data_IF_968087816720
#
_entry.id   IF_968087816720
#
_cell.length_a   1.000
_cell.length_b   1.000
_cell.length_c   1.000
_cell.angle_alpha   90.00
_cell.angle_beta   90.00
_cell.angle_gamma   90.00
#
_symmetry.space_group_name_H-M   'P 1'
#
loop_
_entity.id
_entity.type
_entity.pdbx_description
1 polymer ?
#
# COMPACT_ATOMS: atom_id res chain seq x y z
N UNK A 1 -8.51 33.07 25.96
CA UNK A 1 -9.69 33.17 25.36
C UNK A 1 -9.72 31.78 24.91
N UNK A 2 -10.81 30.85 25.76
CA UNK A 2 -11.30 29.71 25.53
C UNK A 2 -12.32 29.78 23.86
N UNK A 3 -11.31 28.99 22.79
CA UNK A 3 -11.67 29.13 21.80
C UNK A 3 -13.00 26.89 21.74
N UNK A 4 -13.69 27.47 22.70
CA UNK A 4 -14.30 26.27 22.97
C UNK A 4 -15.80 26.09 22.03
N UNK A 5 -16.01 25.55 21.12
CA UNK A 5 -17.47 25.49 20.00
C UNK A 5 -18.27 24.04 20.75
N UNK A 6 -19.46 24.75 20.96
CA UNK A 6 -20.61 23.95 21.22
C UNK A 6 -21.02 22.92 20.07
N UNK A 7 -20.83 21.63 20.01
CA UNK A 7 -21.55 20.46 19.06
C UNK A 7 -23.10 20.31 19.24
N UNK A 8 -23.69 20.15 17.77
CA UNK A 8 -25.04 19.86 18.08
C UNK A 8 -25.27 18.26 18.08
N UNK A 9 -24.33 17.43 18.78
CA UNK A 9 -24.31 16.18 18.75
C UNK A 9 -23.48 15.82 20.32
N UNK A 10 -23.61 14.70 21.08
CA UNK A 10 -22.66 14.35 22.28
C UNK A 10 -21.77 14.07 20.97
N UNK A 11 -20.09 14.11 21.54
CA UNK A 11 -18.69 13.57 21.51
C UNK A 11 -18.02 12.80 22.33
N UNK A 12 -17.32 11.50 22.12
CA UNK A 12 -16.35 11.28 23.33
C UNK A 12 -15.21 12.09 23.66
N UNK A 13 -14.59 11.97 24.65
CA UNK A 13 -13.71 12.74 25.56
C UNK A 13 -11.97 12.75 25.03
N UNK A 14 -11.46 14.14 24.79
CA UNK A 14 -10.15 13.66 24.25
C UNK A 14 -9.52 13.04 25.59
N UNK A 15 -8.80 11.99 25.03
CA UNK A 15 -7.71 11.13 26.12
C UNK A 15 -6.59 11.23 25.62
N UNK A 16 -5.83 11.33 24.57
CA UNK A 16 -4.77 11.83 23.37
C UNK A 16 -4.56 13.06 23.64
N UNK A 17 -3.04 13.29 23.91
CA UNK A 17 -1.96 14.60 23.19
C UNK A 17 -2.44 14.66 22.20
N UNK A 18 -1.76 16.02 21.53
CA UNK A 18 -1.14 15.92 19.56
C UNK A 18 0.14 15.24 19.91
N UNK A 19 1.58 15.01 20.60
CA UNK A 19 2.34 14.08 20.99
C UNK A 19 2.23 13.37 21.67
N UNK A 20 1.31 12.53 21.81
CA UNK A 20 0.87 11.10 22.38
C UNK A 20 0.26 10.33 20.65
N UNK A 21 -0.48 11.21 20.14
CA UNK A 21 -1.33 10.78 18.90
C UNK A 21 0.46 10.61 17.66
N UNK A 22 1.23 11.84 17.57
CA UNK A 22 2.63 11.65 16.95
C UNK A 22 3.41 9.97 17.46
N UNK A 23 3.22 9.89 18.40
CA UNK A 23 3.80 8.51 19.13
C UNK A 23 3.11 7.71 18.37
N UNK A 24 1.62 7.76 18.42
CA UNK A 24 0.82 6.35 17.75
C UNK A 24 1.50 6.40 16.34
N UNK A 25 2.06 7.46 15.43
CA UNK A 25 1.76 7.88 13.76
C UNK A 25 3.31 6.77 13.79
N UNK A 26 4.54 7.64 14.76
CA UNK A 26 5.34 7.16 14.76
C UNK A 26 5.85 5.55 14.73
N UNK A 27 5.12 4.88 15.52
CA UNK A 27 5.19 3.54 15.53
C UNK A 27 4.68 2.89 14.78
N UNK A 28 3.26 3.63 13.66
CA UNK A 28 2.79 2.77 12.40
C UNK A 28 3.91 3.13 11.24
N UNK A 29 4.00 4.11 11.12
CA UNK A 29 5.26 4.25 10.08
C UNK A 29 6.76 3.40 10.18
N UNK A 30 7.21 3.55 11.40
CA UNK A 30 8.66 2.81 11.75
C UNK A 30 7.63 1.18 11.46
N UNK A 31 6.94 0.33 12.04
CA UNK A 31 6.66 -0.51 11.61
C UNK A 31 6.42 -1.36 10.57
N UNK A 32 5.96 -0.40 8.89
CA UNK A 32 5.94 -0.03 7.96
C UNK A 32 7.63 -0.65 7.56
N UNK A 33 8.52 -0.10 8.40
CA UNK A 33 10.17 -0.13 8.09
C UNK A 33 10.91 0.93 7.82
N UNK A 34 9.72 2.45 7.24
CA UNK A 34 10.08 3.63 7.36
C UNK A 34 10.59 4.41 8.62
N UNK A 35 12.13 4.75 8.47
CA UNK A 35 13.49 5.12 9.42
C UNK A 35 13.50 6.53 9.48
N UNK A 36 12.97 7.24 8.19
CA UNK A 36 13.00 8.50 7.62
C UNK A 36 11.43 8.85 7.20
N UNK A 37 10.95 9.95 8.08
CA UNK A 37 9.69 10.48 7.56
C UNK A 37 9.47 11.90 8.09
N UNK A 38 8.57 12.64 7.52
CA UNK A 38 8.55 14.22 7.79
C UNK A 38 7.07 13.90 8.62
N UNK A 39 6.74 14.84 9.25
CA UNK A 39 5.57 15.07 9.77
C UNK A 39 4.89 16.50 9.78
N UNK A 40 4.18 16.82 8.46
CA UNK A 40 4.29 18.25 7.94
C UNK A 40 2.70 19.07 8.74
N UNK A 41 2.12 17.99 9.62
CA UNK A 41 0.80 18.52 9.62
C UNK A 41 -0.12 17.93 11.04
N UNK A 42 -0.41 18.47 11.58
CA UNK A 42 -1.50 17.24 12.94
C UNK A 42 -2.97 18.63 13.30
N UNK A 43 -3.64 18.02 12.88
CA UNK A 43 -5.21 18.71 13.06
C UNK A 43 -5.94 17.65 14.07
N UNK A 44 -7.15 18.37 15.23
CA UNK A 44 -7.71 18.11 15.57
C UNK A 44 -9.09 18.32 15.39
N UNK A 45 -9.72 16.85 14.65
CA UNK A 45 -11.12 17.01 13.73
C UNK A 45 -11.74 16.36 14.45
N UNK A 46 -13.62 16.80 14.47
CA UNK A 46 -14.29 16.07 14.84
C UNK A 46 -15.12 15.67 13.44
N UNK A 47 -15.06 14.29 13.99
CA UNK A 47 -16.16 13.61 12.66
C UNK A 47 -17.58 13.54 13.09
N UNK A 48 -18.22 13.73 12.31
CA UNK A 48 -19.95 12.95 12.51
C UNK A 48 -19.79 11.74 12.14
N UNK A 49 -21.25 10.69 12.93
CA UNK A 49 -20.96 9.84 12.58
C UNK A 49 -22.12 9.15 13.39
N UNK A 50 -22.88 8.83 12.61
CA UNK A 50 -24.84 7.97 12.62
C UNK A 50 -24.01 6.74 12.82
N UNK A 51 -24.17 6.42 14.22
CA UNK A 51 -24.36 4.82 15.11
C UNK A 51 -25.79 4.41 15.03
N UNK A 52 -25.67 2.98 14.68
CA UNK A 52 -26.70 2.54 14.75
C UNK A 52 -26.87 1.15 14.78
N UNK A 53 -27.98 0.04 15.36
CA UNK A 53 -28.23 -0.80 15.20
C UNK A 53 -28.83 -1.79 13.65
N UNK A 54 -28.58 -2.63 13.23
CA UNK A 54 -28.96 -3.58 12.72
C UNK A 54 -29.22 -4.80 12.67
N UNK A 55 -30.54 -5.46 11.79
CA UNK A 55 -31.21 -6.62 11.88
C UNK A 55 -30.94 -7.02 10.19
N UNK A 56 -30.67 -8.43 9.79
CA UNK A 56 -30.82 -8.81 8.52
C UNK A 56 -31.73 -9.91 8.30
N UNK A 57 -32.67 -9.77 7.88
CA UNK A 57 -33.69 -10.80 7.44
C UNK A 57 -33.61 -11.60 6.44
N UNK A 58 -32.54 -12.74 6.53
CA UNK A 58 -31.85 -13.63 5.99
C UNK A 58 -32.86 -15.01 6.38
N UNK A 59 -33.91 -15.49 6.28
CA UNK A 59 -34.54 -16.77 6.27
C UNK A 59 -34.11 -17.13 8.19
N UNK A 60 -33.53 -18.16 8.42
CA UNK A 60 -33.12 -18.90 9.57
C UNK A 60 -32.46 -18.21 10.50
N UNK A 61 -31.27 -17.76 9.92
CA UNK A 61 -30.27 -16.76 10.76
C UNK A 61 -30.58 -15.22 10.26
N UNK A 62 -31.00 -14.80 11.09
CA UNK A 62 -30.81 -12.94 11.04
C UNK A 62 -29.86 -12.26 11.59
N UNK A 63 -28.92 -12.17 11.12
CA UNK A 63 -27.21 -11.67 11.86
C UNK A 63 -27.81 -10.36 11.78
N UNK A 64 -27.62 -9.89 13.08
CA UNK A 64 -27.20 -8.48 13.86
C UNK A 64 -26.09 -7.67 14.15
N UNK A 65 -26.20 -6.63 14.79
CA UNK A 65 -24.78 -6.03 14.38
C UNK A 65 -25.61 -4.51 15.23
N UNK A 66 -24.32 -3.63 15.54
CA UNK A 66 -23.49 -2.38 15.34
C UNK A 66 -22.72 -2.04 14.17
N UNK A 67 -23.19 -0.47 13.67
CA UNK A 67 -22.43 -0.02 12.63
C UNK A 67 -22.49 1.50 12.60
N UNK A 68 -21.63 2.24 12.55
CA UNK A 68 -21.41 3.51 12.38
C UNK A 68 -21.30 3.98 10.91
N UNK A 69 -22.22 5.33 10.64
CA UNK A 69 -22.38 5.83 9.42
C UNK A 69 -21.60 7.21 9.14
N UNK A 70 -20.24 6.82 8.70
CA UNK A 70 -19.56 8.20 8.34
C UNK A 70 -20.51 9.01 8.14
N UNK A 71 -20.65 10.04 8.45
CA UNK A 71 -22.03 11.32 7.77
C UNK A 71 -21.03 12.32 7.12
N UNK A 72 -19.52 12.52 7.23
CA UNK A 72 -19.08 13.21 6.05
C UNK A 72 -18.77 12.63 4.92
N UNK A 73 -18.12 10.84 4.81
CA UNK A 73 -17.76 10.52 3.88
C UNK A 73 -18.99 9.54 3.31
N UNK A 74 -19.75 9.24 3.88
CA UNK A 74 -20.91 8.25 3.79
C UNK A 74 -20.66 6.67 3.86
N UNK A 75 -19.69 6.33 4.46
CA UNK A 75 -18.71 5.22 4.60
C UNK A 75 -19.34 4.07 5.78
N UNK A 76 -19.28 2.88 5.82
CA UNK A 76 -19.17 1.83 7.40
C UNK A 76 -18.04 1.96 8.25
N UNK A 77 -18.22 2.22 9.23
CA UNK A 77 -17.08 2.01 10.23
C UNK A 77 -17.80 1.26 11.80
N UNK A 78 -16.80 -0.17 11.60
CA UNK A 78 -16.87 -1.07 12.68
C UNK A 78 -16.14 -0.68 14.03
N UNK A 79 -14.99 0.23 13.65
CA UNK A 79 -14.58 0.84 14.68
C UNK A 79 -15.64 1.83 15.63
N UNK A 80 -16.42 2.52 15.36
CA UNK A 80 -17.13 3.90 16.55
C UNK A 80 -18.18 3.16 16.82
N UNK A 81 -18.89 1.99 17.12
CA UNK A 81 -19.36 1.39 18.08
C UNK A 81 -18.66 0.77 18.87
N UNK A 82 -17.38 0.27 18.93
CA UNK A 82 -16.70 -0.33 20.10
C UNK A 82 -16.11 1.19 21.01
N UNK A 83 -16.10 1.97 20.43
CA UNK A 83 -16.16 3.30 21.33
C UNK A 83 -17.57 3.66 22.28
N UNK A 84 -18.18 2.90 21.83
CA UNK A 84 -19.84 3.01 22.80
C UNK A 84 -19.67 2.20 24.00
N UNK A 85 -18.87 0.81 23.57
CA UNK A 85 -18.81 -0.30 24.71
C UNK A 85 -17.64 0.10 25.83
N UNK A 86 -16.79 1.47 25.74
CA UNK A 86 -16.01 1.69 26.83
C UNK A 86 -16.48 2.66 27.81
N UNK A 87 -16.21 2.93 28.72
CA UNK A 87 -16.33 4.10 29.88
C UNK A 87 -15.70 5.22 29.33
N UNK A 88 -15.94 5.98 28.51
CA UNK A 88 -15.16 7.24 27.42
C UNK A 88 -16.32 8.13 28.34
N UNK A 89 -15.89 9.34 28.92
CA UNK A 89 -16.35 10.28 29.19
C UNK A 89 -17.07 10.96 27.72
N UNK A 90 -18.31 11.91 28.22
CA UNK A 90 -19.17 11.78 26.94
C UNK A 90 -19.44 13.92 27.17
N UNK A 91 -19.36 14.65 26.10
CA UNK A 91 -19.64 16.04 26.38
C UNK A 91 -20.10 16.57 24.79
N UNK A 92 -20.68 17.74 25.03
CA UNK A 92 -21.09 18.39 23.88
C UNK A 92 -20.09 19.85 23.23
N UNK A 93 -19.23 19.88 23.61
CA UNK A 93 -18.05 20.18 23.74
C UNK A 93 -16.70 19.99 23.20
N UNK A 94 -16.49 20.85 21.85
CA UNK A 94 -14.42 20.60 21.75
C UNK A 94 -13.97 20.87 23.01
N UNK A 95 -12.79 20.40 22.88
CA UNK A 95 -11.23 20.47 23.74
C UNK A 95 -11.12 21.55 23.84
N UNK A 96 -11.11 21.89 25.11
CA UNK A 96 -10.47 22.81 25.58
C UNK A 96 -8.99 23.49 25.05
N UNK A 97 -9.04 24.67 24.69
CA UNK A 97 -7.25 25.34 24.15
C UNK A 97 -6.59 24.75 22.94
N UNK A 98 -7.48 23.46 22.17
CA UNK A 98 -6.78 23.29 21.12
C UNK A 98 -7.66 24.00 19.92
N UNK A 99 -7.08 24.14 19.24
CA UNK A 99 -8.08 24.74 17.73
C UNK A 99 -8.51 23.24 17.43
N UNK A 100 -9.39 23.29 16.90
CA UNK A 100 -10.56 22.64 16.63
C UNK A 100 -11.42 22.41 15.21
N UNK A 101 -11.81 21.84 14.06
CA UNK A 101 -12.20 21.50 13.01
C UNK A 101 -13.48 20.62 13.63
N UNK A 102 -14.56 20.91 12.90
CA UNK A 102 -15.58 20.67 12.64
C UNK A 102 -15.66 19.75 11.85
N UNK A 103 -16.24 18.67 11.28
CA UNK A 103 -16.45 18.35 9.45
C UNK A 103 -18.11 18.30 9.61
N UNK A 104 -18.56 19.14 8.49
CA UNK A 104 -19.84 19.03 8.11
C UNK A 104 -20.10 17.39 7.82
N UNK A 105 -21.71 17.58 7.88
CA UNK A 105 -22.28 16.02 7.95
C UNK A 105 -23.32 16.34 6.12
N UNK A 106 -22.06 15.59 5.33
CA UNK A 106 -22.49 15.46 4.15
C UNK A 106 -24.16 14.43 3.87
N UNK A 107 -24.30 13.52 4.43
CA UNK A 107 -25.53 12.80 4.73
C UNK A 107 -26.08 13.61 6.21
N UNK A 108 -27.36 13.54 5.91
CA UNK A 108 -28.64 14.49 6.59
C UNK A 108 -28.97 13.48 7.64
N UNK A 109 -29.29 13.85 8.63
CA UNK A 109 -30.25 12.39 9.50
C UNK A 109 -31.13 11.71 9.17
N UNK A 110 -31.81 12.61 8.28
CA UNK A 110 -32.96 12.10 7.24
C UNK A 110 -32.76 11.03 6.29
N UNK A 111 -31.53 11.34 5.80
CA UNK A 111 -30.98 10.16 5.01
C UNK A 111 -30.17 9.21 5.91
N UNK A 112 -29.62 9.64 6.68
CA UNK A 112 -28.49 8.55 7.53
C UNK A 112 -29.28 7.04 7.37
N UNK A 113 -31.06 6.91 7.89
CA UNK A 113 -31.28 5.27 7.72
C UNK A 113 -31.45 4.84 6.62
N UNK A 114 -31.70 5.23 5.36
CA UNK A 114 -32.13 4.86 4.30
C UNK A 114 -30.38 4.14 3.31
N UNK A 115 -29.51 5.50 3.83
CA UNK A 115 -28.23 4.87 3.38
C UNK A 115 -27.34 3.90 4.28
N UNK A 116 -27.22 4.20 5.67
CA UNK A 116 -26.77 2.62 5.88
C UNK A 116 -27.71 1.84 6.06
N UNK A 117 -28.74 1.74 5.48
CA UNK A 117 -29.90 0.40 5.16
C UNK A 117 -29.36 0.06 3.75
N UNK A 118 -28.67 0.89 2.67
CA UNK A 118 -27.91 0.22 1.93
C UNK A 118 -26.22 0.21 1.56
N UNK A 119 -25.70 0.72 2.42
CA UNK A 119 -24.36 0.63 2.72
C UNK A 119 -24.35 -1.07 3.29
N UNK A 120 -25.25 -1.64 4.94
CA UNK A 120 -24.89 -2.28 4.96
C UNK A 120 -25.59 -3.58 4.04
N UNK A 121 -26.38 -3.93 3.15
CA UNK A 121 -27.37 -4.43 2.33
C UNK A 121 -25.96 -4.65 1.44
N UNK A 122 -25.28 -3.69 1.38
CA UNK A 122 -24.27 -4.29 -0.04
C UNK A 122 -23.40 -5.27 0.56
N UNK A 123 -22.50 -4.74 1.55
CA UNK A 123 -21.28 -5.54 2.65
C UNK A 123 -21.38 -6.68 2.86
N UNK A 124 -23.01 -7.02 3.05
CA UNK A 124 -23.56 -8.82 3.37
C UNK A 124 -24.01 -9.43 1.76
N UNK A 125 -24.25 -8.55 0.70
CA UNK A 125 -24.74 -9.01 -0.25
C UNK A 125 -26.26 -9.43 -0.24
N UNK A 126 -27.09 -8.49 0.70
CA UNK A 126 -28.27 -9.04 0.86
C UNK A 126 -29.01 -7.49 -0.11
N UNK A 127 -30.27 -7.78 -0.04
CA UNK A 127 -31.21 -6.63 -0.75
C UNK A 127 -31.85 -5.45 0.24
N UNK A 128 -31.89 -4.53 -0.49
CA UNK A 128 -31.83 -3.35 0.56
C UNK A 128 -33.25 -3.19 1.93
N UNK A 129 -34.41 -3.68 1.11
CA UNK A 129 -35.20 -4.02 2.46
C UNK A 129 -35.43 -5.28 3.64
N UNK A 130 -34.37 -5.88 2.88
CA UNK A 130 -33.97 -7.40 3.86
C UNK A 130 -32.86 -6.64 5.40
N UNK A 131 -32.46 -5.38 5.40
CA UNK A 131 -32.06 -4.92 6.38
C UNK A 131 -33.12 -3.84 7.27
N UNK A 132 -33.06 -3.88 8.20
CA UNK A 132 -33.97 -2.94 9.17
C UNK A 132 -32.96 -2.29 10.24
N UNK A 133 -32.44 -0.66 9.83
CA UNK A 133 -31.86 -0.03 10.72
C UNK A 133 -32.82 0.42 12.18
N UNK A 134 -32.74 0.17 13.21
CA UNK A 134 -32.65 0.76 14.51
C UNK A 134 -31.92 1.40 15.22
N UNK A 135 -32.76 2.74 16.51
CA UNK A 135 -31.73 3.48 17.53
C UNK A 135 -30.31 4.63 16.25
N UNK A 136 -30.86 5.09 15.67
CA UNK A 136 -29.84 5.71 14.84
C UNK A 136 -29.50 7.08 15.94
N UNK A 137 -28.42 7.46 16.23
CA UNK A 137 -28.23 8.24 16.93
C UNK A 137 -26.48 9.06 16.71
N UNK A 138 -26.58 10.57 16.39
CA UNK A 138 -25.35 11.51 16.12
C UNK A 138 -24.30 11.38 17.15
N UNK A 139 -23.51 10.95 16.53
CA UNK A 139 -22.01 10.96 17.73
C UNK A 139 -20.80 11.95 16.86
N UNK A 140 -19.91 12.62 17.47
CA UNK A 140 -18.73 13.32 16.96
C UNK A 140 -17.60 12.47 17.62
N UNK A 141 -16.73 12.03 16.83
CA UNK A 141 -15.77 11.05 17.39
C UNK A 141 -14.39 12.32 17.15
N UNK A 142 -13.62 12.28 17.72
CA UNK A 142 -12.27 13.38 17.80
C UNK A 142 -11.23 12.73 17.16
N UNK A 143 -10.55 12.91 15.71
CA UNK A 143 -9.53 12.37 15.43
C UNK A 143 -8.52 13.11 15.54
N UNK A 144 -7.24 13.09 15.38
CA UNK A 144 -5.76 13.77 15.27
C UNK A 144 -5.54 13.49 13.81
N UNK A 145 -5.68 14.30 12.84
CA UNK A 145 -5.97 13.88 11.51
C UNK A 145 -4.15 14.49 11.21
N UNK A 146 -3.18 13.48 10.93
CA UNK A 146 -1.47 13.74 10.70
C UNK A 146 -1.91 13.59 9.29
N UNK A 147 -0.32 14.05 8.70
CA UNK A 147 -0.33 13.87 7.36
C UNK A 147 1.46 13.62 7.57
N UNK A 148 1.83 12.78 6.76
CA UNK A 148 2.92 12.01 6.70
C UNK A 148 3.19 11.73 5.45
N UNK A 149 4.72 12.88 5.63
CA UNK A 149 5.61 12.68 4.32
C UNK A 149 6.19 11.39 4.02
N UNK A 150 6.35 10.60 3.05
CA UNK A 150 7.27 8.95 2.91
C UNK A 150 7.57 8.48 1.93
N UNK A 151 8.39 7.89 1.26
CA UNK A 151 8.48 7.75 -0.26
C UNK A 151 8.21 8.83 -1.23
N UNK A 152 8.37 10.34 -0.83
CA UNK A 152 8.22 11.30 -1.96
C UNK A 152 6.62 11.32 -1.95
N UNK A 153 5.71 10.73 -1.26
CA UNK A 153 3.93 10.77 -1.17
C UNK A 153 3.86 11.48 0.50
N UNK A 154 2.57 12.00 0.27
CA UNK A 154 1.93 12.42 1.74
C UNK A 154 0.84 11.47 1.65
N UNK A 155 0.93 11.02 2.91
CA UNK A 155 -0.31 10.24 3.30
C UNK A 155 -1.22 10.81 4.32
N UNK A 156 -2.21 10.74 4.38
CA UNK A 156 -2.96 11.01 5.70
C UNK A 156 -3.33 9.67 6.86
N UNK A 157 -3.33 9.98 8.20
CA UNK A 157 -3.49 9.15 9.34
C UNK A 157 -3.84 9.91 10.12
N UNK A 158 -6.19 9.03 10.63
CA UNK A 158 -6.07 9.54 11.59
C UNK A 158 -6.05 8.90 12.68
N UNK A 159 -6.05 9.71 13.60
CA UNK A 159 -6.04 8.94 15.03
C UNK A 159 -6.66 9.09 16.26
N UNK A 160 -7.39 8.31 16.28
CA UNK A 160 -9.24 8.66 17.54
C UNK A 160 -7.98 8.83 18.68
N UNK A 161 -8.82 9.97 19.24
CA UNK A 161 -7.99 11.10 20.20
C UNK A 161 -8.67 10.46 21.28
N UNK A 162 -9.91 9.10 21.30
CA UNK A 162 -10.25 8.50 22.89
C UNK A 162 -9.84 7.75 22.75
N UNK A 163 -9.29 6.05 22.50
CA UNK A 163 -8.75 4.91 22.55
C UNK A 163 -6.88 4.85 21.65
N UNK A 164 -6.73 6.14 20.91
CA UNK A 164 -5.32 6.18 20.29
C UNK A 164 -5.65 5.28 18.88
N UNK A 165 -6.58 4.78 18.24
CA UNK A 165 -6.46 3.53 17.48
C UNK A 165 -6.49 4.34 16.07
N UNK A 166 -5.28 3.90 15.05
CA UNK A 166 -4.63 4.61 14.29
C UNK A 166 -5.94 3.94 12.28
N UNK A 167 -6.36 5.21 11.87
CA UNK A 167 -6.79 4.66 10.70
C UNK A 167 -5.98 5.69 9.64
N UNK A 168 -6.27 4.46 8.33
CA UNK A 168 -5.45 4.84 7.15
C UNK A 168 -4.19 4.13 6.90
N UNK A 169 -3.60 3.17 8.39
CA UNK A 169 -2.33 2.89 8.05
C UNK A 169 -2.17 2.27 6.67
N UNK A 170 -2.78 1.57 6.44
CA UNK A 170 -2.76 0.34 5.47
C UNK A 170 -2.73 1.12 3.92
N UNK A 171 -2.75 2.50 3.61
CA UNK A 171 -2.65 3.13 3.05
C UNK A 171 -1.09 3.69 3.02
N UNK A 172 -0.36 3.47 4.29
CA UNK A 172 1.23 3.63 3.87
C UNK A 172 1.91 2.00 3.31
N UNK A 173 2.64 2.40 2.61
CA UNK A 173 3.47 1.15 1.68
C UNK A 173 4.61 0.60 2.57
N UNK A 174 4.69 -0.42 2.89
CA UNK A 174 6.05 -0.95 3.25
C UNK A 174 7.03 -0.65 2.57
N UNK A 175 8.01 -0.41 3.26
CA UNK A 175 9.57 0.09 3.01
C UNK A 175 10.13 -0.70 1.87
N UNK A 176 10.31 -0.63 0.59
CA UNK A 176 11.14 -2.33 0.02
C UNK A 176 12.21 -2.65 0.51
N UNK A 177 12.51 -4.08 1.17
CA UNK A 177 13.92 -4.20 1.90
C UNK A 177 15.03 -3.70 1.13
N UNK A 178 15.57 -3.33 1.47
CA UNK A 178 17.03 -3.21 0.29
C UNK A 178 17.59 -4.41 0.13
N UNK A 179 18.27 -4.67 -0.67
CA UNK A 179 19.14 -6.14 -1.50
C UNK A 179 19.79 -7.29 -0.26
N UNK A 180 20.58 -6.00 1.26
CA UNK A 180 21.28 -6.49 1.90
C UNK A 180 20.69 -7.39 2.87
N UNK A 181 19.31 -6.03 3.71
CA UNK A 181 18.29 -6.70 4.42
C UNK A 181 17.74 -7.68 3.85
N UNK A 182 17.00 -7.91 2.92
CA UNK A 182 16.73 -9.23 1.62
C UNK A 182 17.30 -10.47 2.10
N UNK A 183 18.87 -9.90 1.81
CA UNK A 183 19.65 -11.12 2.16
C UNK A 183 19.96 -11.72 3.26
N UNK A 184 20.52 -10.47 4.36
CA UNK A 184 20.18 -10.91 5.66
C UNK A 184 19.19 -11.51 6.25
N UNK A 185 17.87 -11.48 6.09
CA UNK A 185 16.87 -12.08 6.81
C UNK A 185 16.75 -13.28 6.14
N UNK A 186 16.86 -13.39 4.90
CA UNK A 186 17.20 -15.10 4.18
C UNK A 186 18.49 -15.70 4.58
N UNK A 187 19.58 -14.88 5.01
CA UNK A 187 20.91 -15.61 5.40
C UNK A 187 20.59 -16.39 6.92
N UNK A 188 19.60 -15.35 7.82
CA UNK A 188 19.58 -15.86 9.17
C UNK A 188 18.25 -16.82 9.40
N UNK A 189 17.54 -16.96 8.53
CA UNK A 189 16.50 -17.98 8.43
C UNK A 189 17.08 -19.03 7.81
N UNK A 190 18.08 -18.94 7.22
CA UNK A 190 18.74 -20.30 6.25
C UNK A 190 19.60 -20.65 7.00
N UNK A 191 20.32 -20.27 8.53
CA UNK A 191 21.33 -20.26 9.17
C UNK A 191 20.81 -21.52 10.61
N UNK A 192 19.13 -21.48 10.82
CA UNK A 192 18.59 -22.41 11.65
C UNK A 192 17.64 -23.28 10.55
N UNK A 193 17.59 -24.12 11.41
CA UNK A 193 16.51 -25.31 10.67
C UNK A 193 15.36 -24.80 10.58
N UNK A 194 14.51 -24.53 11.74
CA UNK A 194 13.35 -23.72 11.82
C UNK A 194 13.24 -22.98 10.71
N UNK A 195 14.13 -21.90 10.24
CA UNK A 195 13.75 -21.40 9.76
C UNK A 195 13.75 -21.54 7.73
N UNK A 196 14.21 -22.84 7.98
CA UNK A 196 14.15 -23.73 6.71
C UNK A 196 12.69 -24.43 6.64
N UNK A 197 12.01 -24.81 7.90
CA UNK A 197 10.29 -24.90 7.76
C UNK A 197 9.40 -23.87 7.35
N UNK A 198 10.04 -22.44 8.11
CA UNK A 198 8.97 -21.42 7.29
C UNK A 198 9.37 -21.29 5.92
N UNK A 199 10.54 -21.22 5.32
CA UNK A 199 10.74 -21.05 3.62
C UNK A 199 10.31 -22.09 3.17
N UNK A 200 10.62 -22.94 3.54
CA UNK A 200 9.55 -24.08 2.75
C UNK A 200 8.18 -24.44 2.75
N UNK A 201 7.47 -23.75 4.23
CA UNK A 201 6.16 -24.40 4.61
C UNK A 201 5.37 -23.34 3.57
N UNK A 202 5.72 -22.10 3.22
CA UNK A 202 5.33 -21.38 1.72
C UNK A 202 5.31 -21.81 0.78
N UNK A 203 5.52 -22.99 0.44
CA UNK A 203 6.02 -23.45 -1.17
C UNK A 203 5.61 -24.93 -0.79
N UNK A 204 5.47 -25.74 0.27
CA UNK A 204 4.63 -26.70 0.55
C UNK A 204 3.29 -26.87 0.52
N UNK A 205 2.45 -25.82 0.88
CA UNK A 205 1.01 -26.23 0.74
C UNK A 205 0.43 -25.90 -0.33
N UNK A 206 1.13 -25.92 -1.53
CA UNK A 206 0.44 -25.96 -2.64
C UNK A 206 0.84 -27.19 -3.89
N UNK A 207 2.30 -27.70 -2.99
CA UNK A 207 2.87 -29.23 -4.03
C UNK A 207 2.71 -30.52 -2.73
N UNK A 208 1.97 -29.98 -1.79
CA UNK A 208 1.91 -30.84 -0.83
C UNK A 208 0.80 -32.30 -0.73
N UNK A 209 0.16 -32.34 -1.57
CA UNK A 209 -0.59 -33.54 -2.14
C UNK A 209 -0.05 -34.24 -2.97
N UNK A 210 1.14 -34.50 -3.61
CA UNK A 210 1.87 -35.13 -4.43
C UNK A 210 2.75 -35.70 -3.44
N UNK A 211 3.06 -35.24 -2.48
CA UNK A 211 4.34 -36.10 -1.25
C UNK A 211 3.75 -37.09 -0.41
N UNK A 212 2.48 -36.92 -0.09
CA UNK A 212 1.31 -37.41 1.37
C UNK A 212 1.56 -38.83 1.04
N UNK A 213 1.95 -39.43 0.35
CA UNK A 213 2.23 -40.84 -0.13
C UNK A 213 3.53 -41.67 0.13
N UNK A 214 4.30 -41.05 1.80
CA UNK A 214 5.21 -41.73 2.07
C UNK A 214 4.89 -41.94 3.64
N UNK A 215 5.01 -42.95 4.18
CA UNK A 215 5.34 -42.78 6.14
C UNK A 215 4.82 -41.87 6.68
N UNK A 216 3.74 -42.55 7.78
CA UNK A 216 3.41 -42.41 9.00
C UNK A 216 4.55 -42.70 9.67
N UNK A 217 5.57 -42.36 10.28
CA UNK A 217 6.27 -42.83 11.80
C UNK A 217 7.37 -42.20 11.89
N UNK A 218 7.49 -41.91 12.42
CA UNK A 218 8.78 -41.33 13.70
C UNK A 218 9.08 -39.84 13.62
N UNK A 219 8.67 -39.17 14.80
CA UNK A 219 9.58 -37.83 15.50
C UNK A 219 10.43 -38.55 15.63
N UNK A 220 11.87 -38.15 15.37
CA UNK A 220 13.28 -38.48 15.19
C UNK A 220 13.64 -39.44 14.13
N UNK A 221 14.34 -38.29 12.65
CA UNK A 221 15.58 -39.45 12.32
C UNK A 221 15.49 -39.59 11.07
N UNK A 222 14.65 -38.61 9.69
CA UNK A 222 15.02 -38.78 8.80
C UNK A 222 16.01 -37.05 8.22
N UNK A 223 16.06 -36.02 8.97
CA UNK A 223 17.13 -35.03 8.22
C UNK A 223 18.63 -35.26 9.40
N UNK A 224 18.29 -35.98 10.27
CA UNK A 224 19.90 -36.31 10.60
C UNK A 224 20.78 -37.46 9.86
N UNK A 225 20.51 -37.84 8.90
CA UNK A 225 20.97 -38.67 8.31
C UNK A 225 21.78 -37.54 6.70
N UNK A 226 23.38 -37.26 6.95
CA UNK A 226 23.82 -36.42 6.03
C UNK A 226 23.95 -37.12 5.03
N UNK A 227 23.35 -38.27 3.99
CA UNK A 227 22.88 -38.14 3.01
C UNK A 227 21.47 -38.12 2.61
N UNK A 228 20.98 -37.59 3.49
CA UNK A 228 19.09 -37.14 3.02
C UNK A 228 19.41 -35.41 3.23
N UNK A 229 20.17 -35.19 3.60
CA UNK A 229 20.42 -33.52 4.10
C UNK A 229 21.63 -33.42 2.92
N UNK A 230 21.99 -33.95 2.16
CA UNK A 230 22.48 -33.48 0.79
C UNK A 230 21.29 -33.77 -0.40
N UNK A 231 21.19 -35.11 -0.44
CA UNK A 231 20.03 -35.01 -1.19
C UNK A 231 18.87 -33.37 -1.50
N UNK A 232 18.40 -32.87 -0.57
CA UNK A 232 17.44 -32.35 0.18
C UNK A 232 18.06 -30.90 -0.55
N UNK A 233 19.09 -30.83 0.25
CA UNK A 233 19.98 -29.78 -0.58
C UNK A 233 19.97 -29.33 -1.63
N UNK A 234 20.36 -30.36 -2.62
CA UNK A 234 20.65 -30.27 -3.89
C UNK A 234 19.44 -30.45 -4.59
N UNK A 235 17.89 -31.15 -4.01
CA UNK A 235 16.75 -30.81 -4.50
C UNK A 235 16.25 -29.21 -4.46
N UNK A 236 16.28 -28.94 -3.29
CA UNK A 236 16.47 -27.44 -3.44
C UNK A 236 17.23 -26.19 -3.68
N UNK A 237 18.58 -26.39 -4.02
CA UNK A 237 19.49 -25.66 -5.59
C UNK A 237 18.97 -26.20 -6.76
N UNK A 238 18.55 -27.38 -7.09
CA UNK A 238 17.85 -27.75 -8.31
C UNK A 238 17.05 -26.78 -8.26
N UNK A 239 15.91 -26.64 -7.68
CA UNK A 239 14.51 -26.00 -7.42
C UNK A 239 14.97 -24.35 -7.75
N UNK A 240 16.25 -24.06 -6.76
CA UNK A 240 16.31 -22.26 -7.40
C UNK A 240 16.93 -22.50 -8.17
N UNK A 241 17.45 -23.68 -8.78
CA UNK A 241 18.47 -22.79 -10.23
C UNK A 241 17.11 -23.16 -11.24
N UNK A 242 15.93 -23.75 -10.95
CA UNK A 242 15.19 -23.96 -11.72
C UNK A 242 14.85 -22.39 -12.09
N UNK A 243 14.19 -22.24 -10.70
CA UNK A 243 13.53 -20.80 -10.41
C UNK A 243 14.35 -19.34 -11.23
N UNK A 244 15.68 -19.16 -10.68
CA UNK A 244 16.67 -18.51 -11.33
C UNK A 244 17.22 -18.81 -13.16
N UNK A 245 17.13 -19.77 -13.48
CA UNK A 245 17.52 -20.24 -14.85
C UNK A 245 15.81 -20.41 -16.12
N UNK A 246 15.20 -20.41 -15.39
CA UNK A 246 13.93 -21.30 -16.29
C UNK A 246 12.99 -20.81 -15.59
N UNK A 247 12.75 -19.93 -14.71
CA UNK A 247 11.65 -19.46 -13.92
C UNK A 247 11.28 -17.62 -13.85
N UNK A 248 11.95 -17.28 -15.17
CA UNK A 248 11.90 -15.81 -15.48
C UNK A 248 11.52 -15.84 -17.05
N UNK A 249 10.49 -16.50 -17.87
CA UNK A 249 10.39 -15.73 -18.94
C UNK A 249 9.83 -14.69 -19.23
N UNK A 250 9.62 -13.73 -17.59
CA UNK A 250 8.69 -12.60 -18.17
C UNK A 250 8.88 -11.43 -19.01
N UNK A 251 8.19 -11.03 -20.12
CA UNK A 251 9.07 -10.44 -21.20
C UNK A 251 10.19 -9.51 -21.10
N UNK A 252 11.13 -9.30 -22.17
CA UNK A 252 12.46 -8.82 -21.99
C UNK A 252 12.16 -7.21 -21.92
N UNK A 253 12.28 -6.12 -21.30
CA UNK A 253 11.64 -4.59 -21.56
C UNK A 253 13.41 -4.07 -21.43
N UNK A 254 13.74 -3.29 -23.09
CA UNK A 254 14.74 -2.25 -22.78
C UNK A 254 14.30 -1.12 -23.42
N UNK A 255 14.43 -0.05 -23.03
CA UNK A 255 14.42 1.56 -22.82
C UNK A 255 15.37 1.91 -23.97
N UNK A 256 15.57 2.63 -24.73
CA UNK A 256 16.40 3.93 -25.20
C UNK A 256 16.01 5.30 -25.54
N UNK A 257 16.91 6.53 -25.35
CA UNK A 257 16.20 7.72 -25.77
C UNK A 257 16.78 8.11 -27.24
N UNK A 258 16.18 7.95 -28.11
CA UNK A 258 16.69 8.47 -29.52
C UNK A 258 17.83 9.14 -29.71
N UNK A 259 18.45 8.68 -31.08
CA UNK A 259 19.86 8.55 -31.14
C UNK A 259 20.00 10.51 -31.44
N UNK A 260 19.11 11.32 -31.40
CA UNK A 260 19.03 13.17 -30.81
C UNK A 260 19.40 13.11 -29.81
N UNK A 261 19.02 12.73 -29.04
CA UNK A 261 19.62 12.84 -27.58
C UNK A 261 20.55 11.83 -26.97
N UNK A 262 21.46 11.25 -28.01
CA UNK A 262 22.96 10.67 -27.26
C UNK A 262 23.68 11.48 -27.13
N UNK A 263 24.57 11.32 -26.73
CA UNK A 263 25.87 12.42 -26.38
C UNK A 263 26.53 11.56 -27.04
N UNK A 264 27.71 12.24 -27.96
CA UNK A 264 28.66 11.44 -28.40
C UNK A 264 29.93 11.21 -27.70
N UNK A 265 30.10 10.25 -27.55
CA UNK A 265 31.34 10.01 -26.65
C UNK A 265 32.70 10.74 -27.00
N UNK A 266 33.11 11.39 -26.17
CA UNK A 266 34.57 11.81 -26.62
C UNK A 266 35.88 11.05 -25.38
N UNK A 267 36.96 11.54 -25.86
CA UNK A 267 38.03 11.30 -25.47
C UNK A 267 37.67 11.18 -23.39
N UNK A 268 37.11 11.93 -22.89
CA UNK A 268 37.09 12.42 -21.46
C UNK A 268 35.90 12.44 -20.77
N UNK A 269 34.70 12.04 -21.74
CA UNK A 269 32.97 11.58 -21.31
C UNK A 269 32.50 10.68 -21.90
N UNK A 270 31.96 10.23 -20.46
CA UNK A 270 31.26 9.26 -20.96
C UNK A 270 29.94 9.16 -21.49
N UNK A 271 29.59 8.23 -22.64
CA UNK A 271 28.27 8.20 -22.70
C UNK A 271 27.22 8.32 -22.63
N UNK A 272 26.29 9.01 -22.78
CA UNK A 272 25.06 9.98 -21.95
C UNK A 272 24.24 10.54 -22.37
N UNK A 273 22.99 11.03 -21.76
CA UNK A 273 21.75 11.75 -22.40
C UNK A 273 21.80 13.00 -22.20
N UNK A 274 22.36 13.92 -23.66
CA UNK A 274 21.57 15.42 -23.37
C UNK A 274 20.14 15.73 -24.07
N UNK A 275 19.53 15.95 -23.00
CA UNK A 275 18.24 16.60 -23.75
C UNK A 275 18.16 17.91 -24.45
N UNK A 276 17.25 18.03 -24.87
CA UNK A 276 16.95 19.20 -25.57
C UNK A 276 15.85 19.86 -25.12
N UNK A 277 16.41 21.30 -25.13
CA UNK A 277 15.10 22.33 -24.42
C UNK A 277 14.21 23.37 -26.00
N UNK A 278 12.97 22.94 -25.58
CA UNK A 278 12.09 23.50 -26.92
C UNK A 278 11.36 24.37 -26.09
N UNK A 279 10.98 25.59 -26.56
CA UNK A 279 10.15 26.97 -25.82
C UNK A 279 10.56 26.46 -24.07
N UNK A 280 11.64 26.76 -23.71
CA UNK A 280 12.14 26.70 -22.20
C UNK A 280 11.13 25.42 -21.52
N UNK A 281 11.17 24.08 -22.12
CA UNK A 281 11.17 22.68 -21.58
C UNK A 281 12.06 21.69 -22.46
N UNK A 282 12.84 21.33 -20.83
CA UNK A 282 13.74 20.21 -21.79
C UNK A 282 12.59 19.01 -21.64
N UNK A 283 13.12 17.88 -23.17
CA UNK A 283 12.63 17.09 -22.99
C UNK A 283 13.61 15.90 -23.74
N UNK A 284 13.73 14.58 -23.37
CA UNK A 284 14.08 13.33 -23.89
C UNK A 284 12.65 12.67 -24.37
N UNK A 285 13.59 12.36 -25.38
CA UNK A 285 12.61 11.38 -26.39
C UNK A 285 13.44 9.80 -26.45
N UNK A 286 12.18 8.87 -26.53
CA UNK A 286 12.74 7.42 -27.05
C UNK A 286 11.89 6.29 -27.35
N UNK A 287 12.25 5.21 -26.88
CA UNK A 287 11.07 4.02 -27.05
C UNK A 287 12.17 2.68 -25.95
N UNK A 288 10.88 2.09 -25.58
CA UNK A 288 10.83 1.06 -24.95
C UNK A 288 10.24 0.10 -26.25
N UNK A 289 11.29 -1.06 -26.28
CA UNK A 289 10.85 -3.12 -26.33
C UNK A 289 10.42 -3.64 -25.82
N UNK A 290 9.41 -3.94 -26.13
CA UNK A 290 8.76 -4.84 -25.21
C UNK A 290 8.83 -6.21 -25.67
N UNK A 291 9.71 -7.82 -25.31
CA UNK A 291 8.95 -8.68 -26.36
C UNK A 291 8.74 -9.96 -25.09
N UNK A 292 7.69 -10.97 -25.56
CA UNK A 292 6.65 -11.35 -24.57
C UNK A 292 7.48 -13.32 -25.26
N UNK A 293 8.97 -13.39 -24.84
CA UNK A 293 8.60 -14.85 -25.13
C UNK A 293 8.09 -16.14 -24.03
N UNK A 294 7.10 -16.04 -23.52
CA UNK A 294 6.03 -16.57 -22.66
C UNK A 294 5.08 -17.21 -23.41
N UNK A 295 3.86 -18.44 -22.61
CA UNK A 295 3.12 -18.77 -23.31
C UNK A 295 1.58 -18.22 -23.46
N UNK A 296 1.85 -17.32 -23.09
CA UNK A 296 0.45 -16.21 -22.62
C UNK A 296 0.24 -15.15 -22.88
N UNK A 297 -0.49 -14.21 -23.09
CA UNK A 297 -0.49 -12.73 -23.25
C UNK A 297 0.04 -12.22 -22.43
N UNK A 298 0.48 -11.42 -22.52
CA UNK A 298 1.01 -10.28 -21.07
C UNK A 298 1.34 -8.80 -21.27
N UNK A 299 0.38 -8.02 -20.73
CA UNK A 299 0.62 -6.35 -20.58
C UNK A 299 1.86 -6.27 -20.18
N UNK A 300 2.83 -5.38 -21.23
CA UNK A 300 3.97 -4.58 -20.79
C UNK A 300 3.91 -3.33 -20.44
N UNK A 301 4.06 -3.21 -19.00
CA UNK A 301 4.41 -1.80 -18.33
C UNK A 301 5.87 -1.77 -17.51
N UNK A 302 6.35 -0.36 -18.14
CA UNK A 302 7.79 -0.12 -17.20
C UNK A 302 7.77 1.27 -16.76
N UNK A 303 8.95 1.97 -15.83
CA UNK A 303 8.66 2.82 -15.61
C UNK A 303 10.25 3.54 -15.95
N UNK A 304 10.74 4.77 -16.14
CA UNK A 304 11.33 5.44 -16.85
C UNK A 304 11.67 6.00 -15.81
N UNK A 305 13.12 6.42 -15.06
CA UNK A 305 13.29 7.75 -14.21
C UNK A 305 14.48 8.05 -14.45
N UNK A 306 14.43 9.39 -15.04
CA UNK A 306 15.35 10.30 -14.92
C UNK A 306 16.50 10.32 -13.78
N UNK A 307 17.78 10.04 -14.30
CA UNK A 307 18.70 9.87 -13.12
C UNK A 307 19.74 11.67 -13.72
N UNK A 308 19.82 12.12 -12.67
CA UNK A 308 20.97 13.57 -12.83
C UNK A 308 22.02 13.23 -12.30
N UNK A 309 23.50 13.43 -13.04
CA UNK A 309 24.87 13.18 -12.16
C UNK A 309 24.84 11.56 -11.12
N UNK A 310 23.85 10.86 -11.38
CA UNK A 310 23.93 9.57 -10.54
C UNK A 310 22.87 9.30 -9.70
N UNK A 311 22.40 11.15 -9.69
CA UNK A 311 20.88 10.97 -8.43
C UNK A 311 19.59 10.40 -9.35
N UNK A 312 18.73 9.85 -8.72
CA UNK A 312 17.06 9.75 -9.48
C UNK A 312 16.21 10.85 -9.06
N UNK A 313 15.76 11.36 -9.96
CA UNK A 313 14.64 12.70 -10.07
C UNK A 313 13.54 12.22 -9.77
N UNK A 314 13.02 13.12 -9.32
CA UNK A 314 11.16 13.53 -9.67
C UNK A 314 10.46 12.81 -10.93
N UNK A 315 11.49 13.09 -12.12
CA UNK A 315 10.81 12.96 -13.15
C UNK A 315 11.03 11.96 -13.63
N UNK A 316 9.74 10.98 -13.89
CA UNK A 316 9.64 9.67 -14.22
C UNK A 316 8.51 9.50 -15.21
N UNK A 317 7.94 8.31 -15.95
CA UNK A 317 7.19 7.93 -16.88
C UNK A 317 7.16 6.51 -16.84
N UNK A 318 5.53 6.26 -16.70
CA UNK A 318 5.24 5.11 -16.54
C UNK A 318 4.83 4.65 -18.46
N UNK A 319 4.96 3.13 -19.49
CA UNK A 319 5.15 3.35 -20.63
C UNK A 319 4.71 1.54 -20.44
N UNK A 320 3.29 1.93 -21.16
CA UNK A 320 2.76 0.38 -21.38
C UNK A 320 2.09 0.19 -22.74
N UNK A 321 1.82 -0.97 -22.54
CA UNK A 321 1.48 -1.47 -24.20
C UNK A 321 0.29 -1.29 -24.40
N UNK A 322 -0.24 -0.39 -25.23
CA UNK A 322 -2.09 -0.52 -25.12
C UNK A 322 -3.16 -2.09 -26.09
N UNK A 323 -2.17 -3.03 -25.88
CA UNK A 323 -2.39 -3.95 -26.29
C UNK A 323 -1.28 -5.38 -25.73
N UNK A 324 -2.10 -6.54 -25.36
CA UNK A 324 -1.08 -7.42 -24.90
C UNK A 324 -0.25 -7.64 -26.11
N UNK A 325 1.37 -8.31 -25.35
CA UNK A 325 2.06 -9.15 -26.07
C UNK A 325 1.81 -10.26 -26.31
N UNK A 326 1.81 -10.50 -27.61
CA UNK A 326 0.88 -12.35 -27.48
C UNK A 326 2.19 -13.17 -27.55
N UNK A 327 1.71 -14.34 -27.03
CA UNK A 327 2.59 -15.07 -26.62
C UNK A 327 3.56 -15.76 -27.65
N UNK A 328 4.95 -16.03 -27.34
CA UNK A 328 5.93 -15.94 -28.37
C UNK A 328 6.50 -15.36 -28.86
N UNK A 329 6.41 -13.54 -28.73
CA UNK A 329 6.75 -12.66 -30.00
C UNK A 329 7.92 -12.35 -29.16
N UNK A 330 8.86 -13.04 -29.84
CA UNK A 330 10.87 -12.70 -29.56
C UNK A 330 10.87 -10.91 -30.43
N UNK A 331 10.07 -10.60 -31.50
CA UNK A 331 10.07 -9.32 -32.09
C UNK A 331 9.83 -8.05 -31.21
N UNK A 332 10.30 -7.33 -30.55
CA UNK A 332 10.55 -6.09 -29.84
C UNK A 332 9.18 -5.08 -30.35
N UNK A 333 8.09 -5.02 -29.64
CA UNK A 333 7.08 -4.02 -29.71
C UNK A 333 7.43 -2.74 -29.33
N UNK A 334 7.77 -2.04 -30.40
CA UNK A 334 8.44 -0.40 -29.97
C UNK A 334 7.28 0.41 -28.96
N UNK A 335 7.29 1.22 -28.37
CA UNK A 335 6.35 2.08 -27.73
C UNK A 335 7.38 3.04 -27.46
N UNK A 336 6.44 4.47 -27.90
CA UNK A 336 7.65 5.63 -27.39
C UNK A 336 7.34 6.42 -26.58
N UNK A 337 8.20 7.33 -25.78
CA UNK A 337 7.94 7.74 -24.75
C UNK A 337 8.45 9.17 -24.69
N UNK A 338 8.10 10.27 -24.23
CA UNK A 338 8.44 11.68 -23.89
C UNK A 338 8.71 11.77 -22.25
N UNK A 339 9.48 12.41 -21.62
CA UNK A 339 10.01 12.53 -20.77
C UNK A 339 9.94 14.48 -20.54
N UNK A 340 9.57 15.02 -19.85
CA UNK A 340 9.40 16.22 -19.57
C UNK A 340 10.00 17.18 -18.78
N UNK A 341 10.22 18.13 -18.70
CA UNK A 341 10.79 18.97 -17.66
C UNK A 341 11.15 20.27 -17.64
N UNK A 342 10.54 21.58 -16.60
CA UNK A 342 10.95 23.09 -16.84
C UNK A 342 11.96 23.56 -15.77
N UNK A 343 12.57 22.47 -14.54
CA UNK A 343 13.60 23.16 -13.51
C UNK A 343 14.56 22.75 -14.73
N UNK A 344 15.63 23.69 -13.91
CA UNK A 344 17.11 23.38 -14.96
C UNK A 344 17.51 22.95 -13.65
N UNK A 345 17.42 21.45 -13.83
CA UNK A 345 18.44 20.40 -13.04
C UNK A 345 20.21 20.72 -13.04
N UNK A 346 20.64 21.79 -13.81
CA UNK A 346 22.03 22.06 -13.51
C UNK A 346 23.24 20.77 -13.81
N UNK A 347 22.99 20.21 -14.62
CA UNK A 347 23.48 18.16 -14.25
C UNK A 347 24.03 17.99 -15.38
N UNK A 348 25.12 17.92 -15.31
CA UNK A 348 26.37 17.58 -16.60
C UNK A 348 26.21 15.83 -17.28
N UNK A 349 25.66 15.13 -16.39
CA UNK A 349 25.08 13.81 -17.19
C UNK A 349 23.56 13.67 -16.79
N UNK A 350 23.13 13.43 -17.46
CA UNK A 350 21.90 12.33 -17.72
C UNK A 350 21.66 11.18 -18.17
N UNK A 351 21.08 10.00 -17.00
CA UNK A 351 20.90 8.73 -17.64
C UNK A 351 19.41 8.13 -17.87
N UNK A 352 19.36 7.16 -18.03
CA UNK A 352 17.78 6.80 -18.07
C UNK A 352 17.88 5.39 -17.02
N UNK A 353 17.31 5.09 -15.78
CA UNK A 353 16.76 4.01 -14.98
C UNK A 353 15.27 3.39 -15.64
N UNK A 354 15.79 2.02 -15.66
CA UNK A 354 14.13 0.96 -16.35
C UNK A 354 14.46 0.39 -15.29
N UNK A 355 12.94 0.58 -15.10
CA UNK A 355 12.15 0.07 -13.88
C UNK A 355 10.93 -1.02 -14.50
N UNK A 356 11.10 -2.29 -14.58
CA UNK A 356 10.02 -3.38 -14.92
C UNK A 356 9.23 -3.43 -13.95
N UNK A 357 8.02 -2.61 -14.26
CA UNK A 357 6.70 -3.61 -12.87
C UNK A 357 6.37 -4.46 -13.10
#
# INVERSE_FOLDING_TARGET
>A
MENKMLLDATTFGLVLTPEAALGVVQRVVTSKGWKKYDVSDIKLVYVPFYVFSFDISAGEQSPSGKAALNAFSGDLSEFVPMLLDRPLKKTRSTAENLEAEVEASAVSMQEAKPTAQAKVASQVGAQKDAVTISAVNKFYVPFFRVWVNVANDTFRLDVDASLGFPLGAEAIPGRPKGWNEATSETLEKMKSPAGWLELGGKTVGEVGSSIAGAGKGGKDGALSNRGVQVIVLLAVIGVLAYFVLLGGSGGKTSCSADAAYLKKPNLFEAAGIAPREVNGVFEIRGKCNFTNPGKEDEFGCTSITLIADGVPTKYFKTVCTSKPIAAGINEPRSVPFILNWTDDLSAKNYDLQVVKQ
#
